data_IF_199343273871
#
_entry.id   IF_199343273871
#
_cell.length_a   1.000
_cell.length_b   1.000
_cell.length_c   1.000
_cell.angle_alpha   90.00
_cell.angle_beta   90.00
_cell.angle_gamma   90.00
#
_symmetry.space_group_name_H-M   'P 1'
#
loop_
_entity.id
_entity.type
_entity.pdbx_description
1 polymer ?
#
# COMPACT_ATOMS: atom_id res chain seq x y z
N UNK A 1 13.33 0.89 23.04
CA UNK A 1 12.67 0.16 21.97
C UNK A 1 13.78 0.68 20.97
N UNK A 2 14.63 0.03 20.43
CA UNK A 2 15.28 0.60 19.12
C UNK A 2 14.02 0.30 17.80
N UNK A 3 13.81 1.72 16.75
CA UNK A 3 13.30 1.62 15.82
C UNK A 3 13.67 -0.09 15.02
N UNK A 4 12.97 -0.71 14.77
CA UNK A 4 13.19 -1.54 13.04
C UNK A 4 14.07 -0.97 12.06
N UNK A 5 14.90 -1.08 11.69
CA UNK A 5 15.74 -0.80 10.51
C UNK A 5 15.14 -1.03 9.47
N UNK A 6 14.00 0.02 8.87
CA UNK A 6 13.13 -0.17 7.74
C UNK A 6 13.23 0.74 6.85
N UNK A 7 13.75 0.65 5.65
CA UNK A 7 13.81 1.57 4.35
C UNK A 7 12.97 1.28 3.70
N UNK A 8 12.15 2.32 3.16
CA UNK A 8 11.12 2.27 2.44
C UNK A 8 11.70 2.58 0.62
N UNK A 9 11.71 1.85 -0.19
CA UNK A 9 12.08 2.27 -1.85
C UNK A 9 10.93 1.87 -2.63
N UNK A 10 10.92 1.79 -3.57
CA UNK A 10 10.56 1.69 -4.80
C UNK A 10 9.91 0.27 -4.99
N UNK A 11 8.92 -0.23 -4.97
CA UNK A 11 8.93 -1.98 -6.41
C UNK A 11 9.94 -1.80 -7.46
N UNK A 12 9.93 -1.04 -8.10
CA UNK A 12 10.69 -0.62 -9.71
C UNK A 12 12.37 -0.79 -9.07
N UNK A 13 12.70 -0.36 -8.11
CA UNK A 13 14.29 -0.66 -7.52
C UNK A 13 14.33 -2.65 -7.10
N UNK A 14 13.09 -2.63 -6.61
CA UNK A 14 13.43 -4.48 -6.50
C UNK A 14 12.07 -5.22 -7.13
N UNK A 15 12.83 -5.36 -8.31
CA UNK A 15 11.40 -5.99 -9.36
C UNK A 15 11.86 -8.21 -9.01
N UNK A 16 12.60 -8.39 -7.59
CA UNK A 16 12.50 -9.57 -7.66
C UNK A 16 11.56 -9.78 -6.46
N UNK A 17 10.62 -8.59 -5.67
CA UNK A 17 9.54 -8.74 -5.12
C UNK A 17 8.28 -8.58 -5.36
N UNK A 18 8.03 -8.80 -7.21
CA UNK A 18 6.79 -8.46 -7.70
C UNK A 18 5.95 -9.83 -7.39
N UNK A 19 6.61 -10.93 -7.11
CA UNK A 19 5.56 -12.10 -7.23
C UNK A 19 5.59 -12.34 -5.72
N UNK A 20 6.18 -11.89 -4.80
CA UNK A 20 5.71 -11.59 -3.26
C UNK A 20 4.66 -11.29 -2.84
N UNK A 21 4.80 -9.48 -3.28
CA UNK A 21 3.96 -8.42 -3.12
C UNK A 21 2.64 -8.84 -3.60
N UNK A 22 2.39 -9.41 -4.95
CA UNK A 22 1.47 -9.59 -5.56
C UNK A 22 0.58 -11.11 -5.06
N UNK A 23 1.09 -11.58 -4.59
CA UNK A 23 0.88 -12.59 -4.01
C UNK A 23 0.20 -12.34 -2.58
N UNK A 24 0.80 -11.56 -1.68
CA UNK A 24 0.04 -10.75 -0.26
C UNK A 24 -0.75 -10.16 -0.62
N UNK A 25 -0.92 -9.57 -1.54
CA UNK A 25 -2.04 -8.25 -2.00
C UNK A 25 -3.11 -9.16 -2.60
N UNK A 26 -3.17 -10.33 -3.16
CA UNK A 26 -4.22 -11.42 -3.68
C UNK A 26 -4.67 -11.75 -2.60
N UNK A 27 -4.04 -12.73 -1.79
CA UNK A 27 -4.54 -13.18 -0.32
C UNK A 27 -4.91 -12.11 0.90
N UNK A 28 -4.46 -11.16 0.80
CA UNK A 28 -5.06 -10.05 2.00
C UNK A 28 -6.21 -9.70 1.39
N UNK A 29 -7.06 -9.08 -0.19
CA UNK A 29 -8.20 -8.76 -0.56
C UNK A 29 -8.72 -9.62 -1.54
N UNK A 30 -8.57 -10.44 -0.91
CA UNK A 30 -8.80 -11.69 -2.14
C UNK A 30 -10.24 -11.80 -1.86
N UNK A 31 -11.56 -11.18 -0.77
CA UNK A 31 -12.86 -11.04 -1.47
C UNK A 31 -13.00 -10.09 -2.15
N UNK A 32 -12.49 -8.68 -2.57
CA UNK A 32 -12.46 -8.31 -2.90
C UNK A 32 -12.13 -8.30 -4.39
N UNK A 33 -10.53 -9.13 -4.44
CA UNK A 33 -10.39 -9.59 -6.03
C UNK A 33 -11.80 -10.25 -6.70
N UNK A 34 -12.21 -11.37 -5.64
CA UNK A 34 -13.21 -12.36 -6.35
C UNK A 34 -14.29 -11.46 -7.14
N UNK A 35 -14.96 -10.30 -6.46
CA UNK A 35 -16.09 -9.68 -6.67
C UNK A 35 -16.05 -8.93 -7.75
N UNK A 36 -14.35 -8.60 -7.93
CA UNK A 36 -13.98 -7.77 -9.72
C UNK A 36 -13.51 -8.73 -10.23
N UNK A 37 -13.76 -10.40 -10.12
CA UNK A 37 -13.43 -11.29 -11.24
C UNK A 37 -11.81 -10.97 -11.30
N UNK A 38 -11.49 -10.48 -10.26
CA UNK A 38 -10.01 -10.37 -10.86
C UNK A 38 -8.94 -12.06 -10.65
N UNK A 39 -7.72 -12.15 -11.29
CA UNK A 39 -6.85 -13.23 -10.79
C UNK A 39 -5.68 -12.82 -10.34
N UNK A 40 -4.99 -13.74 -9.45
CA UNK A 40 -3.60 -13.93 -9.26
C UNK A 40 -2.51 -13.25 -9.90
N UNK A 41 -2.89 -13.09 -11.87
CA UNK A 41 -2.44 -12.96 -12.72
C UNK A 41 -2.62 -11.47 -12.75
N UNK A 42 -4.18 -11.28 -12.75
CA UNK A 42 -4.05 -9.60 -12.94
C UNK A 42 -3.63 -9.17 -11.71
N UNK A 43 -3.63 -9.43 -10.84
CA UNK A 43 -2.65 -8.50 -9.48
C UNK A 43 -1.27 -8.83 -9.62
N UNK A 44 -0.68 -9.64 -10.64
CA UNK A 44 0.89 -9.58 -11.00
C UNK A 44 0.58 -7.90 -12.38
N UNK A 45 0.02 -8.45 -13.31
CA UNK A 45 -0.06 -7.22 -13.99
C UNK A 45 -0.32 -5.24 -13.40
N UNK A 46 -1.51 -5.89 -12.22
CA UNK A 46 -1.43 -4.33 -11.51
C UNK A 46 -0.24 -4.16 -11.17
N UNK A 47 0.51 -4.45 -10.41
CA UNK A 47 2.13 -4.47 -9.43
C UNK A 47 2.72 -4.20 -10.55
N UNK A 48 3.05 -4.75 -12.05
CA UNK A 48 4.41 -4.61 -12.72
C UNK A 48 3.77 -2.89 -13.43
N UNK A 49 2.49 -2.73 -13.81
CA UNK A 49 2.24 -0.97 -14.58
C UNK A 49 2.41 -0.37 -13.26
N UNK A 50 2.88 -0.81 -11.80
CA UNK A 50 2.57 0.08 -10.79
C UNK A 50 4.49 0.36 -10.28
N UNK A 51 5.55 -0.10 -11.26
CA UNK A 51 6.75 -0.40 -11.20
C UNK A 51 7.52 0.97 -11.66
N UNK A 52 7.09 2.17 -10.95
CA UNK A 52 7.43 3.73 -11.88
C UNK A 52 8.10 4.10 -10.49
N UNK A 53 9.00 4.98 -10.84
CA UNK A 53 9.81 6.36 -9.93
C UNK A 53 9.44 7.21 -9.56
N UNK A 54 8.85 7.59 -11.23
CA UNK A 54 9.09 9.22 -11.53
C UNK A 54 6.82 9.82 -11.99
N UNK A 55 6.85 8.68 -12.12
CA UNK A 55 4.54 8.86 -12.55
C UNK A 55 4.30 8.02 -11.45
N UNK A 56 3.03 8.51 -11.33
CA UNK A 56 1.64 7.55 -11.09
C UNK A 56 1.50 6.66 -12.52
N UNK A 57 0.93 5.63 -12.04
CA UNK A 57 0.57 4.70 -10.89
C UNK A 57 2.47 4.67 -10.22
N UNK A 58 2.47 3.89 -8.94
CA UNK A 58 3.72 3.07 -8.28
C UNK A 58 3.17 2.65 -6.81
N UNK A 59 3.98 1.67 -6.47
CA UNK A 59 4.36 1.05 -5.36
C UNK A 59 5.40 1.44 -4.06
N UNK A 60 5.65 1.66 -3.41
CA UNK A 60 6.24 1.45 -2.51
C UNK A 60 6.64 0.10 -1.40
N UNK A 61 7.34 -0.17 -1.16
CA UNK A 61 7.67 -1.79 -0.16
C UNK A 61 8.54 -0.83 0.42
N UNK A 62 8.08 -1.81 1.97
CA UNK A 62 9.07 -1.20 3.25
C UNK A 62 9.92 -2.40 3.35
N UNK A 63 11.02 -2.27 3.39
CA UNK A 63 12.24 -3.61 3.81
C UNK A 63 12.61 -3.20 4.94
N UNK A 64 12.90 -4.69 5.69
CA UNK A 64 13.57 -4.32 6.88
C UNK A 64 15.27 -4.75 6.84
N UNK A 65 15.81 -4.10 6.88
CA UNK A 65 17.53 -4.78 6.53
C UNK A 65 17.98 -4.96 7.99
N UNK A 66 17.75 -6.40 8.05
CA UNK A 66 18.23 -7.11 8.89
C UNK A 66 18.50 -8.76 8.93
N UNK A 67 18.67 -9.39 9.42
CA UNK A 67 18.75 -10.89 9.99
C UNK A 67 17.16 -11.62 9.81
N UNK A 68 16.93 -12.29 8.83
CA UNK A 68 15.23 -12.78 8.43
C UNK A 68 15.02 -13.13 9.61
N UNK A 69 13.25 -12.96 9.35
CA UNK A 69 12.59 -12.74 10.58
C UNK A 69 12.56 -14.45 10.30
N UNK A 70 11.95 -15.26 11.41
CA UNK A 70 11.23 -16.47 11.45
C UNK A 70 10.25 -17.27 10.14
N UNK A 71 9.78 -16.04 9.88
CA UNK A 71 8.62 -16.54 8.62
C UNK A 71 9.48 -16.28 7.04
N UNK A 72 10.39 -15.27 7.12
CA UNK A 72 11.90 -15.54 6.03
C UNK A 72 12.11 -16.64 5.94
N UNK A 73 12.62 -16.99 6.93
CA UNK A 73 13.63 -18.52 6.92
C UNK A 73 12.99 -19.62 6.90
N UNK A 74 11.43 -19.62 7.13
CA UNK A 74 10.85 -21.13 6.89
C UNK A 74 10.12 -20.71 5.43
N UNK A 75 10.37 -19.69 4.54
CA UNK A 75 10.02 -19.30 3.06
C UNK A 75 10.86 -19.89 2.63
N UNK A 76 12.39 -19.67 3.53
CA UNK A 76 13.45 -20.16 2.23
C UNK A 76 14.20 -19.22 2.27
N UNK A 77 14.57 -18.03 3.04
CA UNK A 77 15.16 -16.69 2.74
C UNK A 77 16.08 -16.15 3.46
N UNK A 78 16.99 -17.32 3.74
CA UNK A 78 18.14 -17.27 5.03
C UNK A 78 18.98 -16.73 4.36
N UNK A 79 19.09 -15.91 3.24
CA UNK A 79 19.97 -14.79 2.67
C UNK A 79 19.30 -13.62 2.11
N UNK A 80 18.08 -13.18 2.27
CA UNK A 80 17.86 -12.03 1.29
C UNK A 80 18.83 -11.26 2.59
N UNK A 81 19.05 -9.84 1.54
CA UNK A 81 19.66 -8.58 2.39
C UNK A 81 18.43 -8.05 3.18
N UNK A 82 17.50 -8.31 2.65
CA UNK A 82 16.44 -6.87 3.24
C UNK A 82 14.73 -8.15 3.45
N UNK A 83 13.92 -7.57 4.28
CA UNK A 83 12.94 -8.63 4.12
C UNK A 83 11.36 -7.78 3.61
N UNK A 84 10.87 -8.24 2.65
CA UNK A 84 9.00 -7.40 2.76
C UNK A 84 8.17 -7.44 4.18
N UNK A 85 8.38 -6.20 4.55
CA UNK A 85 7.19 -6.04 5.63
C UNK A 85 6.05 -5.25 5.57
N UNK A 86 6.15 -4.30 4.55
CA UNK A 86 4.59 -4.06 4.21
C UNK A 86 4.70 -3.22 2.99
N UNK A 87 3.88 -2.42 2.06
CA UNK A 87 3.45 -2.09 0.83
C UNK A 87 2.43 -0.53 1.14
N UNK A 88 2.59 0.04 0.15
CA UNK A 88 1.52 0.73 -0.16
C UNK A 88 1.64 1.35 -1.73
N UNK A 89 0.44 1.69 -2.36
CA UNK A 89 0.66 2.34 -4.14
C UNK A 89 -0.23 3.89 -4.31
N UNK A 90 0.25 4.24 -4.63
CA UNK A 90 -0.07 5.56 -5.28
C UNK A 90 -1.08 4.67 -6.88
N UNK A 91 -2.18 5.55 -7.17
CA UNK A 91 -2.80 4.58 -8.25
C UNK A 91 -4.02 5.28 -8.95
N UNK A 92 -4.32 5.40 -9.87
CA UNK A 92 -5.64 5.53 -10.47
C UNK A 92 -6.77 4.77 -10.11
N UNK A 93 -8.21 5.01 -10.37
CA UNK A 93 -9.02 4.37 -10.63
C UNK A 93 -9.24 3.15 -9.11
N UNK A 94 -9.38 3.81 -7.91
CA UNK A 94 -9.15 2.52 -6.78
C UNK A 94 -10.93 2.30 -6.42
N UNK A 95 -11.74 2.76 -6.65
CA UNK A 95 -12.81 2.93 -5.83
C UNK A 95 -14.07 3.08 -7.64
N UNK A 96 -14.76 1.87 -7.96
CA UNK A 96 -15.54 1.77 -9.05
C UNK A 96 -16.99 2.72 -9.15
N UNK A 97 -17.08 3.14 -7.67
CA UNK A 97 -18.73 3.82 -7.55
C UNK A 97 -18.05 5.33 -7.63
N UNK A 98 -16.68 5.88 -7.34
CA UNK A 98 -16.54 7.49 -7.60
C UNK A 98 -15.17 7.16 -8.50
N UNK A 99 -16.07 7.06 -9.82
CA UNK A 99 -15.02 7.32 -10.77
C UNK A 99 -14.46 8.56 -11.66
N UNK A 100 -15.29 9.61 -11.07
CA UNK A 100 -14.80 11.35 -10.48
C UNK A 100 -13.46 11.21 -9.26
N UNK A 101 -13.12 10.33 -8.62
CA UNK A 101 -11.57 10.43 -7.34
C UNK A 101 -10.59 10.03 -8.25
N UNK A 102 -9.51 10.96 -8.67
CA UNK A 102 -8.03 10.50 -8.67
C UNK A 102 -7.22 11.59 -8.26
N UNK A 103 -6.10 10.92 -7.97
CA UNK A 103 -5.75 9.54 -7.70
C UNK A 103 -5.78 9.28 -6.59
N UNK A 104 -5.64 8.02 -6.17
CA UNK A 104 -5.58 7.30 -4.82
C UNK A 104 -4.51 6.81 -4.29
N UNK A 105 -4.43 6.69 -2.68
CA UNK A 105 -3.41 5.51 -1.95
C UNK A 105 -4.10 4.86 -1.99
N UNK A 106 -3.89 3.21 -1.76
CA UNK A 106 -4.50 1.69 -2.01
C UNK A 106 -3.52 1.02 -1.74
N UNK A 107 -4.34 0.01 -1.43
CA UNK A 107 -3.07 -1.19 -1.12
C UNK A 107 -1.93 -1.05 0.09
N UNK A 108 -2.60 -0.43 0.89
CA UNK A 108 -1.83 -0.29 2.67
C UNK A 108 -1.69 -1.88 3.39
N UNK A 109 -0.88 -2.13 3.11
CA UNK A 109 -0.45 -3.48 3.62
C UNK A 109 0.65 -3.72 4.44
N UNK A 110 0.88 -4.21 5.88
CA UNK A 110 1.75 -4.15 6.81
C UNK A 110 1.51 -5.88 7.24
N UNK A 111 2.73 -6.46 7.67
CA UNK A 111 2.72 -8.12 7.79
C UNK A 111 2.09 -8.05 8.90
N UNK A 112 1.37 -8.98 9.51
CA UNK A 112 1.07 -9.19 10.96
C UNK A 112 2.00 -9.14 11.85
N UNK A 113 3.55 -9.85 11.63
CA UNK A 113 4.51 -9.77 12.72
C UNK A 113 5.53 -8.21 12.74
N UNK A 114 4.84 -7.19 11.71
CA UNK A 114 5.65 -5.88 12.07
C UNK A 114 4.58 -4.88 12.07
N UNK A 115 3.24 -5.17 12.57
CA UNK A 115 1.97 -4.34 12.77
C UNK A 115 2.62 -3.68 14.12
N UNK A 116 1.46 -2.73 14.50
CA UNK A 116 2.11 -1.69 15.44
C UNK A 116 3.60 -1.39 15.89
N UNK A 117 4.69 -1.37 14.88
CA UNK A 117 6.15 -0.78 14.80
C UNK A 117 6.23 0.44 13.88
N UNK A 118 4.60 0.97 13.68
CA UNK A 118 5.03 2.29 13.05
C UNK A 118 5.03 2.32 11.11
N UNK A 119 5.41 1.04 11.15
CA UNK A 119 5.72 0.73 9.72
C UNK A 119 4.67 1.02 8.52
N UNK A 120 3.53 1.29 9.13
CA UNK A 120 2.03 1.74 8.30
C UNK A 120 2.55 3.54 8.33
N UNK A 121 2.68 3.71 9.30
CA UNK A 121 2.68 5.18 9.58
C UNK A 121 3.82 5.51 8.43
N UNK A 122 5.06 4.93 8.58
CA UNK A 122 6.25 5.48 7.80
C UNK A 122 5.62 5.22 6.83
N UNK A 123 4.70 4.41 5.84
CA UNK A 123 4.56 3.66 4.09
C UNK A 123 3.80 5.14 3.80
N UNK A 124 2.98 5.86 4.88
CA UNK A 124 1.66 6.55 4.41
C UNK A 124 2.45 8.17 4.45
N UNK A 125 3.47 8.11 5.67
CA UNK A 125 4.23 9.51 5.26
C UNK A 125 5.33 9.55 3.93
N UNK A 126 6.09 8.28 3.50
CA UNK A 126 6.33 8.37 2.57
C UNK A 126 5.11 8.49 1.27
N UNK A 127 4.19 7.58 1.34
CA UNK A 127 3.50 8.05 -0.33
C UNK A 127 2.79 9.62 -0.69
N UNK A 128 2.51 9.79 0.79
CA UNK A 128 2.19 11.74 0.88
C UNK A 128 3.32 12.55 0.52
N UNK A 129 4.86 11.99 0.84
CA UNK A 129 6.13 13.05 0.27
C UNK A 129 5.87 12.83 -1.52
N UNK A 130 5.62 11.46 -1.30
CA UNK A 130 5.60 10.89 -3.27
C UNK A 130 4.88 11.66 -3.73
N UNK A 131 3.70 12.08 -3.54
CA UNK A 131 2.55 12.34 -4.58
C UNK A 131 2.52 13.95 -4.29
N UNK A 132 3.59 14.97 -3.31
CA UNK A 132 3.65 16.24 -3.16
C UNK A 132 5.01 16.06 -4.54
N UNK A 133 5.86 15.23 -4.33
CA UNK A 133 7.02 15.46 -5.18
C UNK A 133 6.75 15.26 -6.75
N UNK A 134 5.80 15.18 -6.77
CA UNK A 134 5.02 14.21 -8.34
C UNK A 134 3.82 15.61 -8.46
N UNK A 135 4.00 16.85 -7.70
CA UNK A 135 2.95 17.81 -8.08
C UNK A 135 1.38 17.53 -7.85
N UNK A 136 1.58 16.35 -7.07
CA UNK A 136 -0.34 16.16 -6.77
C UNK A 136 -0.69 16.80 -5.90
N UNK A 137 -1.79 17.57 -6.05
CA UNK A 137 -2.65 18.27 -5.11
C UNK A 137 -3.40 17.74 -4.00
N UNK A 138 -3.80 16.41 -4.28
CA UNK A 138 -5.16 16.12 -3.81
C UNK A 138 -4.89 13.80 -3.86
N UNK A 139 -4.72 13.90 -2.74
CA UNK A 139 -4.88 12.00 -2.44
C UNK A 139 -6.40 11.70 -1.89
N UNK A 140 -7.02 10.60 -2.37
CA UNK A 140 -8.31 10.17 -2.00
C UNK A 140 -7.66 8.46 -1.40
N UNK A 141 -8.62 7.99 -0.51
CA UNK A 141 -8.16 6.40 0.00
C UNK A 141 -9.99 6.38 0.43
N UNK A 142 -10.15 5.40 0.51
CA UNK A 142 -11.30 4.51 1.19
C UNK A 142 -10.52 3.31 2.20
N UNK A 143 -11.43 3.33 3.18
CA UNK A 143 -11.40 2.21 3.99
C UNK A 143 -12.50 1.59 4.59
N UNK A 144 -12.57 0.00 5.24
CA UNK A 144 -14.02 -0.91 6.01
C UNK A 144 -13.44 -0.02 7.60
N UNK A 145 -12.59 -0.01 7.90
CA UNK A 145 -11.94 0.48 9.59
C UNK A 145 -10.87 1.11 10.12
N UNK A 146 -10.53 1.54 9.30
CA UNK A 146 -8.86 2.12 9.42
C UNK A 146 -9.29 3.84 9.46
N UNK A 147 -10.51 4.62 9.85
CA UNK A 147 -10.57 5.53 9.91
C UNK A 147 -10.08 6.54 10.55
N UNK A 148 -9.51 6.17 12.04
CA UNK A 148 -9.24 6.22 12.85
C UNK A 148 -7.52 6.84 13.02
N UNK A 149 -7.25 5.78 12.03
CA UNK A 149 -5.59 6.07 11.37
C UNK A 149 -5.40 7.05 11.08
N UNK A 150 -6.31 7.37 9.85
CA UNK A 150 -6.25 7.89 8.95
C UNK A 150 -6.68 9.62 9.57
N UNK A 151 -7.56 9.50 10.22
CA UNK A 151 -7.63 10.73 11.18
C UNK A 151 -6.64 11.74 11.68
N UNK A 152 -5.68 10.69 12.32
CA UNK A 152 -4.32 10.91 13.08
C UNK A 152 -3.66 11.41 12.18
N UNK A 153 -3.46 10.95 10.38
CA UNK A 153 -2.68 10.83 9.78
C UNK A 153 -3.29 12.80 8.65
N UNK A 154 -4.45 13.09 9.51
CA UNK A 154 -4.29 14.40 8.94
C UNK A 154 -4.99 14.24 7.34
N UNK A 155 -5.81 13.24 7.39
CA UNK A 155 -6.62 13.09 6.38
C UNK A 155 -8.45 13.17 6.74
N UNK A 156 -9.10 13.57 5.81
CA UNK A 156 -10.32 14.28 6.09
C UNK A 156 -12.01 13.30 5.56
N UNK A 157 -12.68 13.03 6.16
CA UNK A 157 -13.58 12.19 5.66
C UNK A 157 -14.43 12.87 4.55
N UNK A 158 -14.57 12.59 3.18
CA UNK A 158 -15.49 13.32 2.00
C UNK A 158 -16.77 12.55 2.02
N UNK A 159 -16.99 11.28 2.02
CA UNK A 159 -18.77 10.48 2.24
C UNK A 159 -18.16 9.23 3.03
N UNK A 160 -19.45 8.63 3.22
CA UNK A 160 -19.75 7.70 3.93
C UNK A 160 -21.05 6.84 2.68
N UNK A 161 -20.28 5.69 2.08
CA UNK A 161 -21.28 4.60 1.42
C UNK A 161 -20.93 2.89 2.04
N UNK A 162 -21.62 2.48 0.93
CA UNK A 162 -21.48 0.82 1.24
C UNK A 162 -20.65 0.67 -0.08
N UNK A 163 -19.61 -0.28 0.25
CA UNK A 163 -18.69 -0.94 -1.10
C UNK A 163 -18.19 -1.97 -0.68
N UNK A 164 -18.60 -3.10 -1.47
CA UNK A 164 -18.62 -4.24 -1.49
C UNK A 164 -18.93 -5.11 0.11
N UNK A 165 -20.41 -4.89 -0.22
CA UNK A 165 -20.92 -5.40 1.22
C UNK A 165 -20.99 -4.50 2.61
N UNK A 166 -19.98 -4.10 2.66
CA UNK A 166 -19.87 -3.34 4.12
C UNK A 166 -19.71 -1.71 4.19
N UNK A 167 -19.57 -1.35 5.13
CA UNK A 167 -19.87 0.50 5.08
C UNK A 167 -17.88 0.80 4.59
N UNK A 168 -18.00 1.68 4.04
CA UNK A 168 -16.61 2.18 3.61
C UNK A 168 -16.77 4.06 3.58
N UNK A 169 -15.63 4.17 3.97
CA UNK A 169 -15.73 5.54 4.15
C UNK A 169 -14.53 6.12 3.06
N UNK A 170 -14.86 7.11 2.63
CA UNK A 170 -13.84 8.06 1.76
C UNK A 170 -13.39 9.18 2.15
N UNK A 171 -12.02 8.99 2.67
CA UNK A 171 -11.25 9.98 2.50
C UNK A 171 -10.05 10.80 2.05
N UNK A 172 -9.90 12.24 2.13
CA UNK A 172 -8.89 12.61 1.33
C UNK A 172 -7.94 13.49 1.88
N UNK A 173 -6.68 13.59 1.64
CA UNK A 173 -6.09 14.82 1.96
C UNK A 173 -5.23 16.01 0.80
N UNK A 174 -5.12 17.23 1.38
CA UNK A 174 -4.79 18.21 0.60
C UNK A 174 -3.30 18.39 0.63
N UNK A 175 -2.41 18.14 0.01
CA UNK A 175 -0.87 18.03 -0.49
C UNK A 175 -0.35 19.38 -1.24
N UNK A 176 0.40 20.19 0.18
CA UNK A 176 0.71 21.08 0.22
C UNK A 176 2.35 21.28 -0.57
N UNK A 177 2.78 21.44 -1.57
CA UNK A 177 3.96 21.47 -2.36
C UNK A 177 4.76 22.81 -1.33
#
# INVERSE_FOLDING_TARGET
MTRPDIVIDYLANCPELLDELARLSWKEWQEIYQQREQTLEDSLKNYRERMNTDRLPLTLVALHAGPPSVRARLAGNYGAASELVGMVSLKFHDMDTRPDLDPWLGGLLVLPEWRNRGVGTMLMHRATGEACRLDVPRLYLWTHSAEGLYHKLGWQVVERSHYFGKEAVVMQIHLSG
#
